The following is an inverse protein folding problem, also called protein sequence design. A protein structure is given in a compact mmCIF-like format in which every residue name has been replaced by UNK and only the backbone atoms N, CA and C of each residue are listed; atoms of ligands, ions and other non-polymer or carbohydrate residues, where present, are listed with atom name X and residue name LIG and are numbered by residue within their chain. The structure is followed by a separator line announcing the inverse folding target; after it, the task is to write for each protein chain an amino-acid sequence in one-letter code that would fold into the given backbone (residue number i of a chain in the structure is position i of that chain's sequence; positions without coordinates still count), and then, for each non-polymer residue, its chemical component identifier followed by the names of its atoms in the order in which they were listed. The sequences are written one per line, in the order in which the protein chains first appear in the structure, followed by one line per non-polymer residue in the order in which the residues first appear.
data_IF_901393709383
#
_entry.id   IF_901393709383
#
_cell.length_a   1.000
_cell.length_b   1.000
_cell.length_c   1.000
_cell.angle_alpha   90.00
_cell.angle_beta   90.00
_cell.angle_gamma   90.00
#
_symmetry.space_group_name_H-M   'P 1'
#
loop_
_entity.id
_entity.type
_entity.pdbx_description
1 polymer ?
#
# COMPACT_ATOMS: atom_id res chain seq x y z
N UNK A 1 31.80 49.21 -10.74
CA UNK A 1 31.34 47.97 -9.70
C UNK A 1 29.62 47.31 -10.10
N UNK A 2 30.31 46.04 -10.73
CA UNK A 2 29.13 45.20 -11.43
C UNK A 2 29.11 44.35 -10.47
N UNK A 3 27.50 44.42 -9.91
CA UNK A 3 27.27 43.49 -9.42
C UNK A 3 26.90 41.96 -10.54
N UNK A 4 27.02 41.04 -10.18
CA UNK A 4 27.06 39.78 -11.11
C UNK A 4 25.64 39.12 -10.13
N UNK A 5 24.81 39.24 -10.58
CA UNK A 5 23.64 38.16 -10.54
C UNK A 5 23.87 36.79 -10.61
N UNK A 6 23.71 36.25 -10.33
CA UNK A 6 24.29 34.21 -11.04
C UNK A 6 22.73 34.01 -11.88
N UNK A 7 23.19 33.91 -12.97
CA UNK A 7 22.92 33.34 -14.43
C UNK A 7 21.96 32.08 -13.79
N UNK A 8 20.84 32.35 -13.37
CA UNK A 8 19.95 30.59 -13.10
C UNK A 8 18.93 30.82 -15.05
N UNK A 9 19.79 29.35 -15.76
CA UNK A 9 19.26 29.49 -16.49
C UNK A 9 17.76 29.23 -17.22
N UNK A 10 17.23 29.85 -17.30
CA UNK A 10 15.75 29.79 -17.89
C UNK A 10 15.59 28.66 -18.79
N UNK A 11 15.02 27.54 -18.41
CA UNK A 11 14.57 26.26 -19.06
C UNK A 11 13.02 26.36 -19.97
N UNK A 12 13.22 26.50 -20.91
CA UNK A 12 12.27 26.77 -22.07
C UNK A 12 10.96 26.09 -21.75
N UNK A 13 10.21 26.36 -22.14
CA UNK A 13 8.93 25.49 -22.15
C UNK A 13 8.96 24.16 -22.61
N UNK A 14 9.74 23.80 -23.78
CA UNK A 14 9.64 22.44 -23.76
C UNK A 14 11.26 21.93 -23.06
N UNK A 15 11.79 22.19 -21.98
CA UNK A 15 12.48 21.81 -20.65
C UNK A 15 12.07 21.87 -19.57
N UNK A 16 10.13 22.73 -19.65
CA UNK A 16 9.61 22.53 -18.46
C UNK A 16 8.36 21.20 -18.98
N UNK A 17 8.28 20.72 -20.08
CA UNK A 17 7.00 19.73 -20.68
C UNK A 17 8.05 18.39 -20.66
N UNK A 18 9.44 18.51 -20.57
CA UNK A 18 10.04 17.12 -20.15
C UNK A 18 10.36 16.85 -19.17
N UNK A 19 10.85 18.25 -18.53
CA UNK A 19 10.57 17.92 -16.81
C UNK A 19 9.17 17.11 -16.09
N UNK A 20 8.10 17.84 -16.80
CA UNK A 20 6.89 16.66 -16.51
C UNK A 20 6.52 15.24 -17.06
N UNK A 21 7.39 15.58 -18.17
CA UNK A 21 6.81 14.06 -18.77
C UNK A 21 8.03 12.77 -18.15
N UNK A 22 9.06 13.54 -17.72
CA UNK A 22 10.22 12.84 -16.58
C UNK A 22 9.50 12.04 -14.91
N UNK A 23 8.22 13.27 -15.07
CA UNK A 23 7.59 13.30 -13.55
C UNK A 23 6.52 11.78 -13.80
N UNK A 24 6.02 11.21 -14.93
CA UNK A 24 5.21 10.27 -15.56
C UNK A 24 5.98 8.87 -15.62
N UNK A 25 7.29 9.05 -16.31
CA UNK A 25 8.06 7.63 -16.27
C UNK A 25 8.95 7.17 -15.34
N UNK A 26 8.97 7.82 -14.07
CA UNK A 26 9.92 7.29 -12.95
C UNK A 26 9.61 6.12 -12.81
N UNK A 27 9.91 5.21 -13.04
CA UNK A 27 10.29 3.63 -12.09
C UNK A 27 11.63 3.46 -12.07
N UNK A 28 11.74 4.65 -10.94
CA UNK A 28 12.82 5.00 -9.96
C UNK A 28 12.42 4.75 -8.50
N UNK A 29 12.76 3.96 -7.66
CA UNK A 29 12.96 3.75 -6.25
C UNK A 29 13.03 5.23 -5.76
N UNK A 30 11.80 5.92 -5.03
CA UNK A 30 11.68 7.09 -4.70
C UNK A 30 13.09 7.25 -3.19
N UNK A 31 13.69 8.59 -3.58
CA UNK A 31 14.93 8.72 -2.35
C UNK A 31 14.27 8.54 -0.73
N UNK A 32 15.40 9.05 -0.35
CA UNK A 32 15.11 8.40 1.27
C UNK A 32 14.25 9.78 1.36
N UNK A 33 15.18 11.16 1.65
CA UNK A 33 14.65 12.65 1.21
C UNK A 33 12.85 12.51 0.75
N UNK A 34 12.39 11.66 -0.30
CA UNK A 34 11.31 12.26 -0.50
C UNK A 34 10.19 10.97 0.07
N UNK A 35 11.16 9.78 0.68
CA UNK A 35 10.63 9.09 1.62
C UNK A 35 10.24 9.17 3.24
N UNK A 36 11.29 10.44 3.55
CA UNK A 36 11.37 11.19 4.72
C UNK A 36 9.96 12.30 4.32
N UNK A 37 10.07 13.16 3.52
CA UNK A 37 9.30 14.11 3.07
C UNK A 37 7.57 13.49 3.04
N UNK A 38 7.55 12.03 2.41
CA UNK A 38 6.18 11.50 2.43
C UNK A 38 5.68 11.55 3.86
N UNK A 39 6.62 10.83 4.67
CA UNK A 39 6.07 10.46 6.27
C UNK A 39 6.02 11.12 7.09
N UNK A 40 6.55 12.60 6.98
CA UNK A 40 6.43 13.80 8.15
C UNK A 40 4.79 14.95 7.22
N UNK A 41 4.82 14.35 5.72
CA UNK A 41 3.58 15.06 5.53
C UNK A 41 2.20 13.98 5.49
N UNK A 42 2.33 12.97 5.76
CA UNK A 42 1.35 12.31 6.48
C UNK A 42 0.84 12.15 7.76
N UNK A 43 2.17 12.79 8.53
CA UNK A 43 2.20 12.53 10.09
C UNK A 43 1.16 13.96 10.23
N UNK A 44 1.32 15.34 9.52
CA UNK A 44 0.55 16.52 9.61
C UNK A 44 -0.70 16.53 9.53
N UNK A 45 -1.45 17.33 10.36
CA UNK A 45 -3.04 17.13 10.16
C UNK A 45 -3.49 18.00 9.30
N UNK A 46 -2.53 19.00 8.80
CA UNK A 46 -3.09 19.76 7.84
C UNK A 46 -3.44 18.95 6.61
N UNK A 47 -4.41 19.45 5.76
CA UNK A 47 -5.16 19.11 4.26
C UNK A 47 -4.36 18.98 3.13
N UNK A 48 -3.68 17.94 2.44
CA UNK A 48 -2.74 18.24 1.23
C UNK A 48 -3.91 18.73 0.17
N UNK A 49 -2.79 20.20 -0.04
CA UNK A 49 -3.06 20.80 -1.67
C UNK A 49 -2.88 19.39 -2.36
N UNK A 50 -3.54 20.24 -3.75
CA UNK A 50 -3.41 18.95 -5.02
C UNK A 50 -2.03 18.44 -5.70
N UNK A 51 -0.89 19.27 -5.52
CA UNK A 51 0.22 18.79 -5.54
C UNK A 51 0.71 18.08 -4.74
N UNK A 52 0.87 18.35 -3.75
CA UNK A 52 1.05 17.39 -2.41
C UNK A 52 0.46 15.94 -2.47
N UNK A 53 -0.84 16.06 -2.85
CA UNK A 53 -1.48 14.86 -2.85
C UNK A 53 -0.79 14.07 -4.14
N UNK A 54 -0.43 14.99 -5.31
CA UNK A 54 -0.03 13.94 -6.85
C UNK A 54 1.25 13.48 -6.61
N UNK A 55 1.92 14.80 -5.39
CA UNK A 55 3.61 14.40 -5.30
C UNK A 55 3.43 12.86 -4.01
N UNK A 56 3.35 13.11 -3.07
CA UNK A 56 2.50 11.77 -2.34
C UNK A 56 1.91 10.63 -3.01
N UNK A 57 1.41 10.90 -3.72
CA UNK A 57 0.56 9.40 -4.58
C UNK A 57 1.76 9.10 -5.52
N UNK A 58 2.62 9.65 -6.23
CA UNK A 58 3.64 9.73 -7.04
C UNK A 58 4.61 8.54 -5.95
N UNK A 59 4.90 9.41 -4.77
CA UNK A 59 6.26 8.15 -4.16
C UNK A 59 5.39 7.11 -3.42
N UNK A 60 4.44 7.17 -2.93
CA UNK A 60 3.99 6.04 -2.50
C UNK A 60 4.02 4.98 -3.91
N UNK A 61 3.70 4.99 -5.21
CA UNK A 61 3.41 4.62 -5.79
C UNK A 61 4.32 3.66 -6.31
N UNK A 62 5.79 4.63 -6.64
CA UNK A 62 7.09 4.49 -6.86
C UNK A 62 8.00 3.16 -5.89
N UNK A 63 7.60 3.93 -4.58
CA UNK A 63 8.13 2.99 -3.31
C UNK A 63 7.62 1.40 -3.69
N UNK A 64 6.04 1.51 -3.86
CA UNK A 64 5.38 0.18 -3.72
C UNK A 64 6.22 -0.66 -5.06
N UNK A 65 6.11 -0.21 -6.56
CA UNK A 65 6.61 -0.29 -7.47
C UNK A 65 8.08 -1.52 -7.31
N UNK A 66 8.96 -0.30 -6.75
CA UNK A 66 10.51 -0.74 -6.50
C UNK A 66 10.60 -1.87 -5.73
N UNK A 67 9.44 -2.86 -4.62
CA UNK A 67 9.52 -3.37 -3.69
C UNK A 67 8.86 -4.38 -4.65
N UNK A 68 7.93 -4.58 -5.80
CA UNK A 68 7.00 -5.66 -6.63
C UNK A 68 8.02 -6.75 -6.50
N UNK A 69 9.14 -6.69 -6.54
CA UNK A 69 9.93 -7.92 -6.97
C UNK A 69 10.87 -8.38 -6.17
N UNK A 70 10.89 -7.64 -4.89
CA UNK A 70 11.59 -8.32 -3.91
C UNK A 70 11.44 -9.51 -3.03
N UNK A 71 11.86 -10.34 -2.36
CA UNK A 71 11.24 -11.46 -1.80
C UNK A 71 10.57 -10.84 -0.46
N UNK A 72 9.24 -11.84 0.03
CA UNK A 72 8.68 -11.36 1.14
C UNK A 72 9.90 -11.60 2.35
N UNK A 73 9.30 -10.30 3.61
CA UNK A 73 9.79 -10.26 4.64
C UNK A 73 10.25 -11.58 5.45
N UNK A 74 11.32 -11.72 5.61
CA UNK A 74 11.73 -13.02 6.13
C UNK A 74 11.22 -12.84 7.94
N UNK A 75 11.18 -14.22 8.53
CA UNK A 75 10.93 -13.71 10.14
C UNK A 75 11.50 -13.38 10.90
N UNK A 76 13.36 -13.49 10.82
CA UNK A 76 13.43 -12.35 11.18
C UNK A 76 13.29 -11.05 11.76
N UNK A 77 12.77 -10.33 9.97
CA UNK A 77 12.71 -9.45 9.73
C UNK A 77 11.03 -9.20 10.62
N UNK A 78 10.35 -10.17 10.34
CA UNK A 78 8.98 -9.54 11.06
C UNK A 78 9.39 -9.25 12.92
N UNK A 79 10.18 -10.22 13.25
CA UNK A 79 10.12 -10.36 14.62
C UNK A 79 10.89 -9.21 15.26
N UNK A 80 11.54 -8.67 14.09
CA UNK A 80 12.61 -7.32 14.53
C UNK A 80 10.86 -6.28 14.46
N UNK A 81 10.21 -6.50 13.30
CA UNK A 81 8.90 -5.32 13.27
C UNK A 81 8.47 -5.41 14.21
N UNK A 82 7.68 -6.63 15.32
CA UNK A 82 6.92 -7.17 16.07
C UNK A 82 8.03 -6.55 17.57
N UNK A 83 9.19 -6.49 17.89
CA UNK A 83 9.67 -6.08 18.86
C UNK A 83 9.86 -4.45 18.89
N UNK A 84 9.89 -3.67 17.22
CA UNK A 84 9.73 -2.66 17.39
C UNK A 84 8.83 -1.71 17.51
N UNK A 85 7.64 -2.42 17.29
CA UNK A 85 6.01 -2.13 17.62
C UNK A 85 5.80 -2.09 19.25
N UNK A 86 6.42 -3.39 19.41
CA UNK A 86 6.07 -3.29 21.26
C UNK A 86 6.91 -2.22 22.10
N UNK A 87 8.39 -1.95 21.50
CA UNK A 87 9.04 -0.70 22.12
C UNK A 87 8.12 0.44 22.07
N UNK A 88 7.50 0.85 20.49
CA UNK A 88 7.20 2.36 20.38
C UNK A 88 5.61 2.01 21.29
N UNK A 89 4.69 1.19 21.54
CA UNK A 89 3.68 1.38 22.57
C UNK A 89 4.37 1.30 24.50
N UNK A 90 5.79 1.27 24.74
CA UNK A 90 6.26 1.34 25.60
C UNK A 90 7.10 3.10 25.59
N UNK A 91 6.63 3.92 24.79
CA UNK A 91 7.16 5.01 24.86
C UNK A 91 7.99 5.11 23.99
N UNK A 92 8.96 4.38 23.33
CA UNK A 92 10.25 4.84 22.33
C UNK A 92 9.91 4.92 21.00
N UNK A 93 9.91 5.93 20.58
CA UNK A 93 9.53 5.94 19.21
C UNK A 93 10.64 5.33 18.57
N UNK A 94 10.65 5.18 16.93
CA UNK A 94 11.48 4.28 16.13
C UNK A 94 12.26 5.76 15.36
N UNK A 95 13.81 5.27 15.28
CA UNK A 95 14.53 6.17 14.75
C UNK A 95 14.01 6.59 13.41
N UNK A 96 15.04 7.19 12.71
CA UNK A 96 14.62 7.31 10.88
C UNK A 96 15.19 6.04 10.66
N UNK A 97 16.16 5.64 10.59
CA UNK A 97 16.43 4.20 10.31
C UNK A 97 15.39 2.82 10.53
N UNK A 98 14.99 2.82 11.65
CA UNK A 98 13.77 1.85 11.99
C UNK A 98 12.81 2.00 11.27
N UNK A 99 12.56 3.19 11.27
CA UNK A 99 10.78 3.84 10.58
C UNK A 99 11.20 3.44 9.07
N UNK A 100 12.28 3.99 8.32
CA UNK A 100 12.16 3.28 7.23
C UNK A 100 12.30 1.87 6.71
N UNK A 101 13.02 1.06 8.10
CA UNK A 101 13.46 -0.18 7.67
C UNK A 101 11.75 -0.99 7.83
N UNK A 102 10.74 -0.69 8.77
CA UNK A 102 9.76 -1.21 9.34
C UNK A 102 8.50 -0.99 7.56
N UNK A 103 8.85 0.46 7.39
CA UNK A 103 7.96 0.68 5.99
C UNK A 103 8.25 -0.29 4.92
N UNK A 104 9.45 -0.50 4.63
CA UNK A 104 10.02 -1.58 3.64
C UNK A 104 9.24 -2.88 4.00
N UNK A 105 9.55 -3.31 5.27
CA UNK A 105 8.86 -4.87 5.88
C UNK A 105 7.37 -4.49 5.71
N UNK A 106 6.91 -3.85 6.12
CA UNK A 106 5.24 -3.68 5.77
C UNK A 106 4.98 -3.59 4.37
N UNK A 107 5.47 -3.10 3.10
CA UNK A 107 4.71 -2.78 1.80
C UNK A 107 5.11 -4.40 1.35
N UNK A 108 6.53 -4.89 1.89
CA UNK A 108 7.28 -5.97 1.31
C UNK A 108 5.63 -7.28 1.82
N UNK A 109 5.70 -7.07 3.29
CA UNK A 109 4.69 -7.82 3.46
C UNK A 109 3.07 -7.88 3.05
N UNK A 110 2.78 -6.69 2.49
CA UNK A 110 1.35 -6.31 1.84
C UNK A 110 1.28 -7.13 0.61
N UNK A 111 2.60 -6.92 -0.12
CA UNK A 111 2.91 -7.53 -1.94
C UNK A 111 2.62 -8.73 -1.76
N UNK A 112 3.41 -9.52 -0.76
CA UNK A 112 3.65 -11.20 -0.49
C UNK A 112 2.13 -11.33 -0.19
N UNK A 113 1.08 -11.00 0.68
CA UNK A 113 -0.39 -11.21 1.05
C UNK A 113 -1.35 -11.17 -0.02
N UNK A 114 -0.71 -9.81 -0.90
CA UNK A 114 -1.70 -9.63 -1.73
C UNK A 114 -1.25 -10.75 -3.31
N UNK A 115 -0.12 -11.29 -3.57
CA UNK A 115 0.39 -12.21 -4.61
C UNK A 115 -0.11 -13.44 -3.89
N UNK A 116 -0.02 -13.75 -2.96
CA UNK A 116 -0.70 -15.12 -2.48
C UNK A 116 -2.42 -15.10 -2.04
N UNK A 117 -2.89 -13.76 -2.08
CA UNK A 117 -4.67 -14.10 -2.21
C UNK A 117 -4.54 -13.83 -3.79
N UNK A 118 -4.09 -13.71 -4.72
CA UNK A 118 -4.54 -13.84 -6.19
C UNK A 118 -4.29 -14.87 -6.66
N UNK A 119 -3.46 -15.19 -6.34
CA UNK A 119 -2.93 -17.22 -6.40
C UNK A 119 -4.07 -18.36 -6.09
N UNK A 120 -4.03 -17.42 -4.78
CA UNK A 120 -5.34 -18.21 -4.39
C UNK A 120 -6.77 -18.55 -4.98
N UNK A 121 -7.25 -17.17 -4.98
CA UNK A 121 -8.51 -17.13 -6.01
C UNK A 121 -8.62 -17.22 -7.65
N UNK A 122 -7.09 -17.59 -7.98
CA UNK A 122 -7.08 -18.31 -9.18
C UNK A 122 -7.35 -19.68 -9.06
N UNK A 123 -7.00 -20.48 -8.08
CA UNK A 123 -6.93 -21.84 -7.89
C UNK A 123 -8.39 -22.62 -7.84
N UNK A 124 -9.13 -21.04 -7.22
CA UNK A 124 -11.15 -21.43 -7.07
C UNK A 124 -11.83 -21.54 -8.22
N UNK A 125 -12.11 -22.61 -8.56
CA UNK A 125 -13.16 -22.69 -9.87
C UNK A 125 -14.50 -21.28 -9.75
N UNK A 126 -14.82 -21.15 -11.18
CA UNK A 126 -15.63 -19.88 -11.32
C UNK A 126 -16.92 -20.49 -10.45
N UNK A 127 -17.51 -19.58 -9.94
CA UNK A 127 -18.63 -19.81 -9.47
C UNK A 127 -19.98 -20.10 -10.36
N UNK A 128 -20.60 -20.77 -10.56
CA UNK A 128 -21.85 -22.04 -11.10
C UNK A 128 -22.96 -20.74 -10.93
N UNK A 129 -23.22 -19.99 -10.22
CA UNK A 129 -24.34 -19.48 -9.50
C UNK A 129 -24.09 -18.34 -9.15
N UNK A 130 -24.79 -16.84 -8.82
CA UNK A 130 -24.72 -15.98 -8.35
C UNK A 130 -25.30 -16.54 -6.89
N UNK A 131 -23.78 -15.26 -5.22
CA UNK A 131 -23.95 -15.71 -4.32
C UNK A 131 -25.54 -15.29 -3.37
N UNK A 132 -26.47 -16.45 -2.41
CA UNK A 132 -27.21 -16.29 -1.72
C UNK A 132 -27.28 -15.24 -0.97
N UNK A 133 -28.08 -14.45 -0.38
CA UNK A 133 -27.92 -13.66 0.31
C UNK A 133 -27.50 -14.55 1.68
N UNK A 134 -27.67 -15.20 1.80
CA UNK A 134 -26.99 -15.90 3.06
C UNK A 134 -25.64 -15.89 3.12
N UNK A 135 -25.13 -16.25 2.20
CA UNK A 135 -23.63 -16.40 1.89
C UNK A 135 -23.00 -15.12 2.03
N UNK A 136 -23.96 -13.75 1.32
CA UNK A 136 -23.38 -12.63 1.58
C UNK A 136 -23.40 -12.00 3.22
N UNK A 137 -24.26 -12.53 3.70
CA UNK A 137 -23.93 -12.28 5.06
C UNK A 137 -23.14 -12.92 5.81
N UNK A 138 -22.81 -14.26 5.87
CA UNK A 138 -21.50 -15.25 6.34
C UNK A 138 -20.60 -14.60 5.38
N UNK A 139 -20.23 -14.10 4.72
CA UNK A 139 -19.12 -13.10 4.06
C UNK A 139 -18.50 -12.38 4.62
N UNK A 140 -19.67 -11.19 5.13
CA UNK A 140 -19.41 -10.07 5.97
C UNK A 140 -19.21 -10.43 7.61
N UNK A 141 -19.97 -11.25 8.12
CA UNK A 141 -19.89 -11.50 9.18
C UNK A 141 -17.90 -12.34 9.31
N UNK A 142 -17.54 -12.97 8.32
CA UNK A 142 -16.07 -13.74 8.51
C UNK A 142 -15.32 -12.49 8.35
N UNK A 143 -15.28 -11.57 7.58
CA UNK A 143 -14.99 -10.27 7.40
C UNK A 143 -14.46 -9.66 8.94
N UNK A 144 -16.01 -9.39 9.37
CA UNK A 144 -15.75 -8.46 10.47
C UNK A 144 -15.28 -9.20 11.81
N UNK A 145 -15.29 -10.68 11.69
CA UNK A 145 -14.54 -11.20 12.88
C UNK A 145 -12.83 -11.34 12.05
N UNK A 146 -11.90 -11.03 11.34
CA UNK A 146 -10.81 -11.25 10.46
C UNK A 146 -10.49 -9.66 11.45
N UNK A 147 -11.14 -8.78 11.17
CA UNK A 147 -10.90 -7.57 11.65
C UNK A 147 -10.46 -7.51 12.84
N UNK A 148 -11.52 -8.14 13.88
CA UNK A 148 -11.13 -8.25 15.45
C UNK A 148 -10.22 -9.18 15.49
N UNK A 149 -9.19 -9.82 14.92
CA UNK A 149 -7.99 -10.50 15.16
C UNK A 149 -8.23 -12.29 14.92
N UNK A 150 -9.60 -12.86 14.48
CA UNK A 150 -10.00 -13.78 14.20
C UNK A 150 -9.04 -14.39 13.39
N UNK A 151 -8.15 -15.49 13.27
CA UNK A 151 -8.25 -15.78 12.22
C UNK A 151 -9.10 -17.29 11.70
N UNK A 152 -9.54 -16.78 10.29
CA UNK A 152 -10.25 -17.67 9.30
C UNK A 152 -9.32 -19.08 9.44
N UNK A 153 -9.85 -20.47 8.97
CA UNK A 153 -9.45 -21.40 9.46
C UNK A 153 -9.68 -21.73 7.44
N UNK A 154 -8.75 -22.64 7.20
CA UNK A 154 -8.70 -23.14 5.19
C UNK A 154 -9.64 -23.06 4.82
N UNK A 155 -11.18 -23.50 5.52
CA UNK A 155 -12.55 -24.11 4.80
C UNK A 155 -12.72 -22.79 4.56
N UNK A 156 -12.91 -21.82 5.46
CA UNK A 156 -13.34 -20.37 5.48
C UNK A 156 -13.25 -19.68 4.71
N UNK A 157 -11.88 -19.14 4.42
CA UNK A 157 -10.66 -18.51 4.01
C UNK A 157 -11.31 -19.35 2.63
N UNK A 158 -11.31 -20.81 2.17
CA UNK A 158 -11.70 -20.87 0.82
C UNK A 158 -12.73 -20.69 0.00
N UNK A 159 -13.98 -20.70 1.31
CA UNK A 159 -15.78 -20.33 0.63
C UNK A 159 -15.63 -18.83 0.80
N UNK A 160 -15.25 -17.93 1.41
CA UNK A 160 -14.62 -16.76 1.34
C UNK A 160 -14.27 -16.49 0.11
N UNK A 161 -13.06 -16.91 -0.93
CA UNK A 161 -12.85 -16.66 -1.90
C UNK A 161 -13.65 -16.92 -3.09
N UNK A 162 -14.35 -18.73 -2.70
CA UNK A 162 -15.12 -18.72 -3.71
C UNK A 162 -16.64 -17.40 -3.95
N UNK A 163 -17.34 -17.00 -2.50
CA UNK A 163 -17.82 -15.67 -2.62
C UNK A 163 -17.95 -14.05 -3.18
N UNK A 164 -16.38 -14.42 -3.43
CA UNK A 164 -15.23 -12.91 -3.57
C UNK A 164 -15.89 -13.29 -5.11
N UNK A 165 -15.06 -14.31 -5.72
CA UNK A 165 -15.27 -14.27 -6.84
C UNK A 165 -16.58 -14.17 -7.45
N UNK A 166 -17.86 -14.79 -6.99
CA UNK A 166 -18.92 -14.92 -7.71
C UNK A 166 -20.17 -13.38 -7.26
N UNK A 167 -19.57 -12.97 -6.34
CA UNK A 167 -19.84 -11.49 -6.18
C UNK A 167 -18.91 -10.42 -7.05
N UNK A 168 -17.75 -10.75 -7.54
CA UNK A 168 -17.68 -10.22 -9.01
C UNK A 168 -17.95 -10.12 -10.03
N UNK A 169 -18.57 -11.09 -10.31
CA UNK A 169 -19.14 -12.09 -11.41
C UNK A 169 -20.39 -11.65 -11.42
N UNK A 170 -21.37 -11.69 -10.31
CA UNK A 170 -22.70 -11.76 -10.62
C UNK A 170 -23.27 -10.60 -9.80
N UNK A 171 -22.70 -9.92 -9.13
CA UNK A 171 -23.20 -8.53 -8.23
C UNK A 171 -22.49 -8.00 -7.81
N UNK A 172 -23.34 -6.77 -7.06
CA UNK A 172 -22.55 -5.71 -6.18
C UNK A 172 -21.26 -6.11 -5.20
N UNK A 173 -20.48 -5.85 -5.22
CA UNK A 173 -19.61 -6.12 -4.26
C UNK A 173 -19.48 -6.55 -2.89
N UNK A 174 -18.68 -6.97 -2.20
CA UNK A 174 -19.28 -7.99 -0.96
C UNK A 174 -18.83 -6.99 0.37
N UNK A 175 -19.03 -5.32 -0.28
CA UNK A 175 -18.31 -4.69 1.44
C UNK A 175 -19.21 -3.16 0.84
N UNK A 176 -19.74 -3.35 -0.29
CA UNK A 176 -20.42 -1.77 -0.41
C UNK A 176 -20.86 -1.04 0.25
N UNK A 177 -21.37 -1.77 1.90
CA UNK A 177 -21.93 -1.45 2.82
C UNK A 177 -21.23 -1.59 4.00
N UNK A 178 -19.90 -1.77 3.93
CA UNK A 178 -19.17 -1.60 5.11
C UNK A 178 -18.43 -0.56 5.22
N UNK A 179 -18.85 0.01 6.77
CA UNK A 179 -18.53 2.15 6.49
C UNK A 179 -16.71 1.64 6.85
#
# INVERSE_FOLDING_TARGET
MNQLEPDVPQLSDAGRATAWLDLFERVQAPSGNELDWASERMAQPSPLDALENTRLQAIIRDFVASRRDLPAPSLPELDWALALAERNRQGQAPDSGESARLRDITVRLLLAQSREFEVQLKLIPPPTAPPSEAERAWGKEIYCAVLKGKAPDKSDYRRFLQLFKACQLYGPPLFDDIP
#
